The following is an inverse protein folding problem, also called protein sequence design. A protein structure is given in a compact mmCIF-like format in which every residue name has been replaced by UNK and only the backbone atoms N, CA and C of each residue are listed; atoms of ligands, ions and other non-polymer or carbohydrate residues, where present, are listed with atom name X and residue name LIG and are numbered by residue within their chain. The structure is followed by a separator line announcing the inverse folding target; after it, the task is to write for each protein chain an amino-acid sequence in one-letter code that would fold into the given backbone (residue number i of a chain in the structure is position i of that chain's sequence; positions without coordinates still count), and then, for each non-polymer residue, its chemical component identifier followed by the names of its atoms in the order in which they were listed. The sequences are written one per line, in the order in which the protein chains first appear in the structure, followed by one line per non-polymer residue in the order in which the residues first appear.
data_IF_330608574473
#
_entry.id   IF_330608574473
#
_cell.length_a   1.000
_cell.length_b   1.000
_cell.length_c   1.000
_cell.angle_alpha   90.00
_cell.angle_beta   90.00
_cell.angle_gamma   90.00
#
_symmetry.space_group_name_H-M   'P 1'
#
loop_
_entity.id
_entity.type
_entity.pdbx_description
1 polymer ?
#
# COMPACT_ATOMS: atom_id res chain seq x y z
N UNK A 1 0.22 -21.14 29.35
CA UNK A 1 1.01 -20.92 27.76
C UNK A 1 0.28 -19.92 27.28
N UNK A 2 0.04 -18.54 27.25
CA UNK A 2 -1.38 -17.40 26.43
C UNK A 2 -0.81 -17.50 24.96
N UNK A 3 -1.09 -18.64 24.47
CA UNK A 3 -0.79 -18.68 22.90
C UNK A 3 -2.07 -17.70 22.18
N UNK A 4 -2.48 -17.10 22.91
CA UNK A 4 -3.91 -15.67 22.69
C UNK A 4 -3.86 -14.75 22.04
N UNK A 5 -2.20 -14.07 22.68
CA UNK A 5 -1.39 -12.82 22.75
C UNK A 5 -0.80 -13.23 20.96
N UNK A 6 -0.87 -14.27 20.08
CA UNK A 6 -0.07 -14.39 19.11
C UNK A 6 -0.93 -14.21 18.09
N UNK A 7 -0.70 -13.23 17.21
CA UNK A 7 -1.64 -12.69 16.05
C UNK A 7 -1.35 -14.02 15.07
N UNK A 8 -0.25 -14.83 14.74
CA UNK A 8 0.02 -15.48 13.59
C UNK A 8 -1.13 -16.87 14.19
N UNK A 9 -1.10 -17.49 15.30
CA UNK A 9 -2.02 -18.56 16.00
C UNK A 9 -3.54 -18.03 15.71
N UNK A 10 -4.01 -16.85 15.46
CA UNK A 10 -5.38 -16.45 14.74
C UNK A 10 -5.04 -16.49 13.17
N UNK A 11 -4.01 -15.83 12.51
CA UNK A 11 -4.69 -16.08 11.00
C UNK A 11 -4.27 -17.33 10.70
N UNK A 12 -3.37 -18.13 11.72
CA UNK A 12 -3.31 -20.06 11.15
C UNK A 12 -4.84 -20.41 10.98
N UNK A 13 -4.86 -20.11 12.10
CA UNK A 13 -6.62 -20.72 12.42
C UNK A 13 -7.45 -20.14 11.59
N UNK A 14 -7.86 -19.04 11.37
CA UNK A 14 -9.02 -18.68 10.21
C UNK A 14 -8.35 -18.97 8.93
N UNK A 15 -7.51 -18.47 8.64
CA UNK A 15 -7.53 -19.37 7.38
C UNK A 15 -7.37 -21.04 7.12
N UNK A 16 -7.41 -21.67 8.34
CA UNK A 16 -7.85 -23.22 8.50
C UNK A 16 -9.31 -23.12 7.88
N UNK A 17 -9.59 -23.18 8.58
CA UNK A 17 -11.30 -22.03 8.42
C UNK A 17 -11.79 -21.75 7.06
N UNK A 18 -11.51 -20.77 6.37
CA UNK A 18 -11.48 -20.17 5.15
C UNK A 18 -11.29 -21.09 4.06
N UNK A 19 -10.59 -22.27 4.32
CA UNK A 19 -10.32 -22.89 3.31
C UNK A 19 -10.46 -24.15 3.66
N UNK A 20 -11.08 -24.65 4.93
CA UNK A 20 -11.70 -26.29 5.35
C UNK A 20 -13.16 -26.28 5.63
N UNK A 21 -13.14 -24.89 5.74
CA UNK A 21 -14.71 -24.91 6.42
C UNK A 21 -16.02 -23.96 5.40
N UNK A 22 -16.24 -23.31 5.76
CA UNK A 22 -17.25 -21.86 6.03
C UNK A 22 -16.61 -20.51 6.19
N UNK A 23 -16.40 -19.64 5.06
CA UNK A 23 -16.13 -18.26 5.38
C UNK A 23 -16.34 -17.33 6.30
N UNK A 24 -17.73 -17.60 6.97
CA UNK A 24 -18.60 -17.37 7.79
C UNK A 24 -17.62 -17.53 9.41
N UNK A 25 -17.45 -18.88 9.32
CA UNK A 25 -16.86 -19.66 10.83
C UNK A 25 -15.47 -18.52 10.69
N UNK A 26 -14.29 -18.59 9.77
CA UNK A 26 -13.38 -17.60 9.64
C UNK A 26 -13.84 -16.16 10.24
N UNK A 27 -14.63 -15.86 9.90
CA UNK A 27 -14.81 -14.36 9.95
C UNK A 27 -15.02 -14.44 11.70
N UNK A 28 -16.24 -15.72 12.03
CA UNK A 28 -15.96 -15.17 13.16
C UNK A 28 -14.65 -15.33 14.23
N UNK A 29 -13.86 -16.23 13.41
CA UNK A 29 -12.22 -16.36 14.47
C UNK A 29 -11.85 -14.76 14.04
N UNK A 30 -12.00 -14.38 12.91
CA UNK A 30 -11.05 -12.80 13.22
C UNK A 30 -11.31 -11.52 13.74
N UNK A 31 -12.91 -11.48 13.70
CA UNK A 31 -13.63 -11.23 14.99
C UNK A 31 -13.72 -10.88 16.61
N UNK A 32 -13.31 -12.86 17.28
CA UNK A 32 -12.72 -12.85 18.35
C UNK A 32 -11.16 -12.63 18.45
N UNK A 33 -10.81 -12.97 17.40
CA UNK A 33 -9.02 -12.36 17.36
C UNK A 33 -9.18 -10.59 17.44
N UNK A 34 -10.02 -10.08 16.75
CA UNK A 34 -9.91 -8.83 17.11
C UNK A 34 -10.14 -8.15 18.18
N UNK A 35 -11.47 -8.53 19.35
CA UNK A 35 -11.43 -8.75 20.66
C UNK A 35 -10.39 -9.05 21.50
N UNK A 36 -9.42 -9.99 21.07
CA UNK A 36 -8.48 -10.04 21.87
C UNK A 36 -7.68 -9.30 21.74
N UNK A 37 -6.84 -8.61 20.38
CA UNK A 37 -5.88 -7.91 20.00
C UNK A 37 -6.27 -7.01 19.11
N UNK A 38 -6.80 -5.95 19.78
CA UNK A 38 -7.57 -4.50 18.84
C UNK A 38 -6.66 -4.14 18.04
N UNK A 39 -5.50 -3.92 18.28
CA UNK A 39 -4.16 -3.37 17.92
C UNK A 39 -2.94 -4.05 16.82
N UNK A 40 -3.73 -5.73 16.73
CA UNK A 40 -2.92 -5.64 15.44
C UNK A 40 -2.99 -5.34 14.12
N UNK A 41 -2.73 -4.99 13.98
CA UNK A 41 -2.50 -4.38 12.41
C UNK A 41 -2.82 -5.30 11.23
N UNK A 42 -1.93 -6.83 11.35
CA UNK A 42 -1.69 -8.05 11.22
C UNK A 42 -3.13 -8.64 10.75
N UNK A 43 -3.96 -8.78 12.01
CA UNK A 43 -5.37 -9.44 11.88
C UNK A 43 -6.01 -8.70 11.19
N UNK A 44 -5.93 -7.28 11.38
CA UNK A 44 -6.82 -6.61 10.56
C UNK A 44 -6.80 -6.24 8.69
N UNK A 45 -5.60 -6.36 8.75
CA UNK A 45 -5.35 -6.52 7.10
C UNK A 45 -5.79 -7.80 6.48
N UNK A 46 -5.31 -8.85 7.11
CA UNK A 46 -6.09 -10.40 7.41
C UNK A 46 -7.50 -10.65 6.83
N UNK A 47 -8.23 -9.66 7.69
CA UNK A 47 -9.78 -9.79 7.99
C UNK A 47 -10.38 -8.81 6.90
N UNK A 48 -9.59 -7.69 6.74
CA UNK A 48 -10.67 -7.08 5.26
C UNK A 48 -10.09 -7.65 4.15
N UNK A 49 -8.97 -8.38 3.66
CA UNK A 49 -8.70 -9.14 2.56
C UNK A 49 -9.55 -10.64 2.59
N UNK A 50 -9.84 -11.01 3.68
CA UNK A 50 -11.36 -12.04 3.94
C UNK A 50 -12.37 -11.74 3.21
N UNK A 51 -12.87 -10.60 3.79
CA UNK A 51 -14.79 -9.49 3.26
C UNK A 51 -14.37 -9.72 2.16
N UNK A 52 -13.16 -8.84 1.63
CA UNK A 52 -13.23 -7.98 0.18
C UNK A 52 -12.87 -9.91 -0.69
N UNK A 53 -12.37 -10.47 -0.26
CA UNK A 53 -12.50 -11.59 -1.30
C UNK A 53 -13.68 -12.35 -1.48
N UNK A 54 -14.59 -12.27 -0.23
CA UNK A 54 -15.95 -12.41 0.21
C UNK A 54 -16.83 -12.27 -0.73
N UNK A 55 -16.27 -10.70 -1.40
CA UNK A 55 -17.74 -9.89 -1.79
C UNK A 55 -17.85 -8.93 -0.90
N UNK A 56 -17.78 -8.84 0.29
CA UNK A 56 -17.68 -7.96 1.16
C UNK A 56 -17.60 -6.76 1.16
N UNK A 57 -17.84 -5.77 0.11
CA UNK A 57 -16.71 -4.45 0.34
C UNK A 57 -17.42 -3.83 0.97
N UNK A 58 -18.20 -3.42 1.53
CA UNK A 58 -18.43 -2.37 2.19
C UNK A 58 -18.08 -2.86 4.11
N UNK A 59 -17.64 -4.03 4.78
CA UNK A 59 -17.41 -4.54 5.95
C UNK A 59 -15.71 -4.19 5.36
N UNK A 60 -15.39 -4.37 4.80
CA UNK A 60 -13.58 -4.64 4.52
C UNK A 60 -13.01 -2.91 4.13
N UNK A 61 -13.98 -2.22 3.45
CA UNK A 61 -13.97 -0.39 3.46
C UNK A 61 -13.59 -0.19 5.09
N UNK A 62 -14.79 -0.40 5.62
CA UNK A 62 -14.55 -0.04 7.37
C UNK A 62 -13.43 -0.52 7.59
N UNK A 63 -12.91 -1.90 7.96
CA UNK A 63 -11.64 -2.29 8.76
C UNK A 63 -10.46 -1.20 7.75
N UNK A 64 -10.05 -0.90 6.53
CA UNK A 64 -9.26 -0.76 6.08
C UNK A 64 -9.42 1.33 6.73
N UNK A 65 -10.43 1.48 6.98
CA UNK A 65 -10.88 2.85 7.37
C UNK A 65 -10.16 2.66 8.46
N UNK A 66 -10.36 1.91 9.55
CA UNK A 66 -9.63 1.70 10.55
C UNK A 66 -8.44 1.67 11.01
N UNK A 67 -8.06 0.95 10.30
CA UNK A 67 -6.31 1.25 10.07
C UNK A 67 -5.58 2.78 9.55
N UNK A 68 -6.90 3.28 9.06
CA UNK A 68 -5.82 4.83 9.06
C UNK A 68 -6.27 5.76 10.14
N UNK A 69 -6.85 5.17 11.11
CA UNK A 69 -7.25 5.61 12.40
C UNK A 69 -7.48 7.78 12.16
N UNK A 70 -7.25 8.21 12.69
CA UNK A 70 -7.43 9.76 12.51
C UNK A 70 -6.40 10.03 11.74
N UNK A 71 -5.83 9.56 10.88
CA UNK A 71 -4.83 10.39 9.57
C UNK A 71 -3.43 10.83 9.80
N UNK A 72 -3.38 10.87 10.86
CA UNK A 72 -2.42 11.84 11.72
C UNK A 72 -1.05 10.42 11.96
N UNK A 73 -1.69 9.14 12.57
CA UNK A 73 -0.94 8.29 12.84
C UNK A 73 -0.95 6.63 11.69
N UNK A 74 -0.94 7.18 10.65
CA UNK A 74 -1.47 6.32 9.62
C UNK A 74 -0.10 6.03 9.54
N UNK A 75 -0.29 4.68 8.69
CA UNK A 75 1.46 3.84 8.14
C UNK A 75 1.28 3.98 6.66
N UNK A 76 2.37 4.16 6.29
CA UNK A 76 2.32 4.66 4.70
C UNK A 76 1.90 2.98 4.23
N UNK A 77 2.07 2.19 5.22
CA UNK A 77 1.21 0.73 4.51
C UNK A 77 -0.21 0.86 4.25
N UNK A 78 -0.97 1.80 5.30
CA UNK A 78 -2.19 1.40 5.79
C UNK A 78 -2.50 2.52 4.45
N UNK A 79 -1.74 3.36 3.74
CA UNK A 79 -2.41 4.39 2.44
C UNK A 79 -2.64 3.59 1.53
N UNK A 80 -1.47 2.42 1.26
CA UNK A 80 -0.95 2.12 0.10
C UNK A 80 -1.74 0.75 0.12
N UNK A 81 -2.10 -0.16 1.27
CA UNK A 81 -3.65 -1.06 1.28
C UNK A 81 -4.81 -0.36 0.96
N UNK A 82 -5.13 0.71 1.40
CA UNK A 82 -6.25 1.17 1.20
C UNK A 82 -6.39 2.03 -0.26
N UNK A 83 -4.78 2.32 -0.84
CA UNK A 83 -4.96 2.91 -2.76
C UNK A 83 -5.31 1.85 -3.52
N UNK A 84 -5.15 0.74 -2.86
CA UNK A 84 -4.96 -1.07 -3.74
C UNK A 84 -6.57 -1.37 -3.47
N UNK A 85 -6.93 -1.64 -2.30
CA UNK A 85 -8.64 -1.64 -2.07
C UNK A 85 -9.18 -0.88 -3.10
N UNK A 86 -9.28 0.48 -2.99
CA UNK A 86 -10.24 1.49 -3.83
C UNK A 86 -9.93 1.07 -5.30
N UNK A 87 -8.76 0.64 -5.63
CA UNK A 87 -8.45 0.60 -6.65
C UNK A 87 -9.42 -0.76 -7.91
N UNK A 88 -9.50 -1.63 -6.66
CA UNK A 88 -10.16 -3.01 -6.77
C UNK A 88 -11.67 -2.99 -6.98
N UNK A 89 -11.63 -2.21 -6.09
CA UNK A 89 -13.15 -2.00 -5.92
C UNK A 89 -14.03 -0.90 -6.34
N UNK A 90 -13.61 0.18 -6.44
CA UNK A 90 -14.10 1.65 -7.17
C UNK A 90 -13.80 2.13 -8.31
N UNK A 91 -12.25 1.80 -8.64
CA UNK A 91 -11.57 1.99 -9.93
C UNK A 91 -10.66 3.03 -9.94
N UNK A 92 -9.85 3.34 -10.91
CA UNK A 92 -8.48 3.96 -10.75
C UNK A 92 -8.45 5.48 -10.57
N UNK A 93 -9.59 6.00 -10.47
CA UNK A 93 -10.23 7.49 -9.84
C UNK A 93 -10.59 7.60 -8.96
N UNK A 94 -10.52 6.64 -8.19
CA UNK A 94 -11.31 6.72 -6.61
C UNK A 94 -9.77 6.46 -6.12
N UNK A 95 -8.99 5.81 -6.23
CA UNK A 95 -7.52 5.65 -6.10
C UNK A 95 -6.63 6.74 -6.29
N UNK A 96 -6.93 7.82 -7.32
CA UNK A 96 -6.07 8.93 -7.63
C UNK A 96 -6.81 9.75 -6.73
N UNK A 97 -8.50 10.10 -6.34
CA UNK A 97 -9.04 10.99 -5.56
C UNK A 97 -7.77 11.38 -4.15
N UNK A 98 -7.84 9.62 -3.61
CA UNK A 98 -7.92 9.34 -2.28
C UNK A 98 -6.33 9.60 -2.48
N UNK A 99 -5.17 9.32 -3.02
CA UNK A 99 -3.76 9.75 -3.20
C UNK A 99 -3.60 10.84 -3.06
N UNK A 100 -4.71 12.03 -3.79
CA UNK A 100 -4.25 13.43 -3.91
C UNK A 100 -4.69 14.18 -2.68
N UNK A 101 -5.67 13.63 -1.73
CA UNK A 101 -6.15 13.93 -0.66
C UNK A 101 -4.57 13.65 0.19
N UNK A 102 -4.44 12.24 0.37
CA UNK A 102 -3.20 11.82 1.42
C UNK A 102 -2.18 12.63 1.06
N UNK A 103 -1.82 13.15 0.15
CA UNK A 103 -0.58 14.26 -0.34
C UNK A 103 -0.53 15.35 0.58
N UNK A 104 -1.80 15.89 0.60
CA UNK A 104 -1.94 17.47 1.35
C UNK A 104 -1.83 17.08 2.84
N UNK A 105 -2.06 15.89 3.17
CA UNK A 105 -1.35 15.39 4.72
C UNK A 105 -0.27 15.08 4.71
N UNK A 106 0.44 15.43 6.41
CA UNK A 106 2.03 15.52 6.51
C UNK A 106 2.34 14.35 6.89
N UNK A 107 0.97 13.07 6.95
CA UNK A 107 1.68 11.79 7.11
C UNK A 107 2.03 11.10 6.12
N UNK A 108 2.14 11.76 4.89
CA UNK A 108 2.26 11.08 3.41
C UNK A 108 3.81 11.24 3.43
N UNK A 109 4.53 9.74 3.39
CA UNK A 109 5.75 9.59 3.10
C UNK A 109 6.33 8.88 1.85
N UNK A 110 7.28 8.78 1.27
CA UNK A 110 8.00 8.88 0.17
C UNK A 110 7.42 7.52 -0.92
N UNK A 111 7.43 6.58 0.65
CA UNK A 111 6.82 5.25 -0.02
C UNK A 111 5.42 4.81 -0.56
N UNK A 112 4.50 6.11 -0.04
CA UNK A 112 2.94 6.06 -0.88
C UNK A 112 2.93 6.48 -2.36
N UNK A 113 3.65 7.51 -2.73
CA UNK A 113 4.47 7.98 -3.80
C UNK A 113 4.92 6.79 -4.70
N UNK A 114 5.82 6.12 -4.39
CA UNK A 114 6.56 4.94 -5.03
C UNK A 114 5.57 4.07 -5.38
N UNK A 115 4.92 3.75 -4.35
CA UNK A 115 3.84 3.06 -4.55
C UNK A 115 2.80 2.96 -5.62
N UNK A 116 2.42 4.05 -5.67
CA UNK A 116 1.16 4.66 -6.61
C UNK A 116 1.85 4.76 -8.02
N UNK A 117 3.10 5.28 -8.21
CA UNK A 117 3.53 5.75 -9.37
C UNK A 117 4.37 4.25 -10.03
N UNK A 118 4.74 2.92 -9.51
CA UNK A 118 4.56 1.54 -9.92
C UNK A 118 3.41 1.40 -10.16
N UNK A 119 2.17 1.50 -9.18
CA UNK A 119 0.78 0.93 -9.64
C UNK A 119 0.27 1.45 -11.01
N UNK A 120 0.44 2.98 -11.40
CA UNK A 120 0.03 3.43 -12.01
C UNK A 120 0.94 2.86 -13.94
N UNK A 121 2.30 3.03 -13.51
CA UNK A 121 3.20 2.19 -14.65
C UNK A 121 3.50 0.98 -14.96
N UNK A 122 2.75 -0.06 -13.96
CA UNK A 122 2.94 -1.37 -14.23
C UNK A 122 1.61 -1.80 -14.40
N UNK A 123 0.18 -1.37 -13.71
CA UNK A 123 -0.96 -1.97 -14.16
C UNK A 123 -1.83 -0.98 -14.83
N UNK A 124 -1.62 0.02 -14.78
CA UNK A 124 -2.03 1.67 -15.87
C UNK A 124 -1.97 1.55 -17.05
N UNK A 125 -0.37 1.40 -17.10
CA UNK A 125 0.24 1.87 -18.27
C UNK A 125 0.28 2.94 -19.13
N UNK A 126 0.23 3.80 -17.68
CA UNK A 126 0.05 5.41 -18.16
C UNK A 126 1.25 5.63 -17.59
N UNK A 127 2.57 6.03 -18.34
CA UNK A 127 3.72 6.72 -18.62
C UNK A 127 3.96 7.69 -17.80
N UNK A 128 3.23 9.13 -18.51
CA UNK A 128 2.62 10.19 -18.39
C UNK A 128 2.69 10.46 -16.55
N UNK A 129 1.44 9.71 -16.28
CA UNK A 129 0.97 9.99 -14.99
C UNK A 129 2.23 9.58 -13.71
N UNK A 130 3.18 8.83 -13.96
CA UNK A 130 3.87 7.90 -13.38
C UNK A 130 5.08 9.00 -13.37
N UNK A 131 5.51 9.55 -14.57
CA UNK A 131 6.25 10.20 -14.62
C UNK A 131 6.05 11.41 -13.86
N UNK A 132 4.68 12.00 -13.69
CA UNK A 132 4.57 13.09 -12.91
C UNK A 132 4.42 12.69 -11.87
N UNK A 133 4.06 11.64 -10.72
CA UNK A 133 3.72 11.08 -9.96
C UNK A 133 5.46 11.30 -8.99
N UNK A 134 6.26 10.87 -9.92
CA UNK A 134 7.69 10.83 -9.71
C UNK A 134 8.25 11.86 -9.72
N UNK A 135 8.05 13.15 -10.45
CA UNK A 135 9.01 14.44 -10.79
C UNK A 135 8.27 15.19 -8.91
N UNK A 136 7.03 14.70 -8.79
CA UNK A 136 6.37 15.59 -7.93
C UNK A 136 7.43 14.74 -6.37
N UNK A 137 7.31 13.57 -6.53
CA UNK A 137 7.67 12.91 -5.31
C UNK A 137 9.73 13.46 -5.68
N UNK A 138 10.15 13.15 -6.25
CA UNK A 138 11.11 14.13 -6.19
C UNK A 138 11.80 15.00 -5.42
N UNK A 139 11.01 15.99 -6.29
CA UNK A 139 10.86 17.30 -5.90
C UNK A 139 10.13 17.92 -3.74
N UNK A 140 9.76 16.57 -3.70
CA UNK A 140 9.77 16.60 -2.21
C UNK A 140 10.30 15.77 -1.27
N UNK A 141 11.13 14.56 -1.74
CA UNK A 141 12.04 13.85 -0.90
C UNK A 141 13.19 13.85 -1.36
N UNK A 142 13.83 14.86 -2.03
CA UNK A 142 15.56 15.28 -2.78
C UNK A 142 16.25 14.39 -1.99
N UNK A 143 16.22 14.68 -0.41
CA UNK A 143 17.21 14.41 1.11
C UNK A 143 17.18 13.40 1.25
N UNK A 144 16.22 12.13 0.61
CA UNK A 144 15.81 10.77 1.03
C UNK A 144 16.49 9.55 0.24
N UNK A 145 17.77 9.41 0.26
CA UNK A 145 18.05 8.61 -1.00
C UNK A 145 17.58 7.33 -0.83
N UNK A 146 16.66 7.05 0.02
CA UNK A 146 15.78 5.70 -0.41
C UNK A 146 14.56 5.63 -1.47
N UNK A 147 14.19 6.90 -1.73
CA UNK A 147 13.41 7.17 -2.62
C UNK A 147 13.88 7.22 -3.78
N UNK A 148 14.85 7.63 -4.06
CA UNK A 148 16.05 7.21 -5.33
C UNK A 148 16.47 5.88 -5.65
N UNK A 149 16.66 5.42 -4.35
CA UNK A 149 17.04 4.18 -4.64
C UNK A 149 15.94 3.06 -5.06
N UNK A 150 14.57 2.99 -4.45
CA UNK A 150 13.42 2.47 -4.73
C UNK A 150 12.81 2.62 -6.48
N UNK A 151 12.82 3.88 -6.93
CA UNK A 151 12.46 4.42 -8.02
C UNK A 151 13.01 3.82 -8.99
N UNK A 152 14.47 4.06 -9.16
CA UNK A 152 15.45 4.17 -10.27
C UNK A 152 15.27 2.40 -10.89
N UNK A 153 16.03 1.78 -9.96
CA UNK A 153 16.05 0.14 -10.70
C UNK A 153 14.64 -0.23 -10.98
N UNK A 154 13.57 -0.11 -10.31
CA UNK A 154 12.23 -0.88 -11.33
C UNK A 154 11.49 -0.20 -11.97
N UNK A 155 12.14 1.44 -12.46
CA UNK A 155 12.16 2.19 -13.92
C UNK A 155 12.80 1.60 -14.89
N UNK A 156 14.15 1.35 -14.41
CA UNK A 156 15.17 1.03 -15.44
C UNK A 156 14.67 -0.36 -16.05
N UNK A 157 14.34 -1.43 -14.71
CA UNK A 157 14.35 -2.96 -15.58
C UNK A 157 13.75 -3.32 -16.24
N UNK A 158 12.67 -2.51 -16.71
CA UNK A 158 10.98 -2.65 -17.54
C UNK A 158 11.19 -1.42 -18.66
N UNK A 159 11.94 -0.88 -19.02
CA UNK A 159 12.02 -0.08 -19.58
C UNK A 159 13.85 0.20 -20.10
N UNK A 160 14.38 0.71 -21.52
CA UNK A 160 15.44 0.67 -22.66
C UNK A 160 15.83 2.51 -22.32
N UNK A 161 15.01 2.87 -21.51
CA UNK A 161 15.44 4.85 -21.40
C UNK A 161 16.15 4.76 -20.01
N UNK A 162 17.46 3.86 -19.98
CA UNK A 162 18.20 4.21 -19.34
C UNK A 162 19.32 5.56 -19.42
N UNK A 163 19.50 5.90 -20.85
CA UNK A 163 20.30 7.54 -21.09
C UNK A 163 19.50 8.38 -20.74
N UNK A 164 17.95 8.78 -21.07
CA UNK A 164 16.95 9.84 -20.23
C UNK A 164 16.90 10.58 -19.35
N UNK A 165 16.84 9.20 -18.47
CA UNK A 165 17.28 9.14 -16.82
C UNK A 165 18.52 9.42 -16.49
N UNK A 166 19.41 9.10 -16.78
CA UNK A 166 20.60 9.10 -15.94
C UNK A 166 21.16 10.92 -16.71
N UNK A 167 20.98 11.50 -17.83
CA UNK A 167 21.05 12.79 -17.82
C UNK A 167 19.94 13.44 -17.09
N UNK A 168 18.81 13.23 -16.69
CA UNK A 168 17.88 14.08 -15.51
C UNK A 168 18.13 13.85 -14.36
N UNK A 169 19.09 12.97 -14.10
CA UNK A 169 19.57 12.50 -12.69
C UNK A 169 20.62 13.31 -12.51
N UNK A 170 21.33 13.34 -13.38
CA UNK A 170 23.07 14.33 -13.56
C UNK A 170 22.16 15.80 -13.51
N UNK A 171 21.15 16.23 -14.26
CA UNK A 171 20.80 17.67 -14.34
C UNK A 171 19.91 17.73 -12.66
N UNK A 172 19.55 17.43 -11.97
CA UNK A 172 19.61 17.30 -10.61
C UNK A 172 20.41 16.95 -9.66
N UNK A 173 21.51 17.39 -9.74
CA UNK A 173 22.51 16.84 -9.38
C UNK A 173 23.12 15.82 -8.18
N UNK A 174 22.18 14.72 -8.76
CA UNK A 174 22.56 13.34 -7.64
C UNK A 174 23.55 12.54 -9.21
N UNK A 175 24.80 12.94 -9.00
CA UNK A 175 25.95 11.80 -9.25
C UNK A 175 25.98 10.45 -8.67
N UNK A 176 25.16 9.51 -9.14
CA UNK A 176 24.97 8.47 -9.00
C UNK A 176 26.07 7.56 -9.95
N UNK A 177 27.12 7.20 -9.68
CA UNK A 177 27.76 6.05 -10.80
C UNK A 177 27.58 4.54 -9.90
N UNK A 178 26.99 3.70 -10.92
CA UNK A 178 26.41 1.97 -10.27
C UNK A 178 27.14 1.64 -11.65
N UNK A 179 28.63 1.56 -10.82
CA UNK A 179 29.37 -0.14 -11.72
C UNK A 179 28.61 -1.42 -10.92
#
# INVERSE_FOLDING_TARGET
MYLYHYPDIWYDYATWHAKSGSVDSAIKVYQRALKALPDSELLKYAYAELEESHGAIQPAKKIYESLLGDGVNATALAHIQYIRFLRRTEGVEAARKYFLDVRKSPSCTYHVYVAYAITAFCLDKDLKIAHTIFEAGLKRFMHEPGYILECVPKFVSKHSLFSDWEKELRDFGLEYSFT
#
